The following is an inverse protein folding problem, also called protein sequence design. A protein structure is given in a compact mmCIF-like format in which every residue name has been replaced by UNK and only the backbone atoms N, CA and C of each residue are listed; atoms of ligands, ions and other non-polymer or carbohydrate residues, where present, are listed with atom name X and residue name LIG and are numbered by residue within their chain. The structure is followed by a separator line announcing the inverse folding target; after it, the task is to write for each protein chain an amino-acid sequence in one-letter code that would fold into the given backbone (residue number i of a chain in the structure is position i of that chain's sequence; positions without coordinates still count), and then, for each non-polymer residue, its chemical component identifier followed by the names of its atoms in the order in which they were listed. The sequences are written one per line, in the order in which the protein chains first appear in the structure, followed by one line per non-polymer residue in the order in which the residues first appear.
data_IF_105292312181
#
_entry.id   IF_105292312181
#
_cell.length_a   1.000
_cell.length_b   1.000
_cell.length_c   1.000
_cell.angle_alpha   90.00
_cell.angle_beta   90.00
_cell.angle_gamma   90.00
#
_symmetry.space_group_name_H-M   'P 1'
#
loop_
_entity.id
_entity.type
_entity.pdbx_description
1 polymer ?
#
# COMPACT_ATOMS: atom_id res chain seq x y z
N UNK A 1 4.17 -3.59 -26.08
CA UNK A 1 3.26 -4.36 -24.73
C UNK A 1 4.21 -3.59 -23.72
N UNK A 2 3.62 -2.58 -22.74
CA UNK A 2 4.65 -1.85 -22.02
C UNK A 2 3.82 -2.44 -20.46
N UNK A 3 3.02 -3.18 -20.17
CA UNK A 3 2.74 -3.10 -19.32
C UNK A 3 3.32 -3.76 -17.80
N UNK A 4 4.79 -4.36 -18.43
CA UNK A 4 5.75 -4.13 -17.09
C UNK A 4 6.14 -3.58 -16.64
N UNK A 5 6.06 -2.33 -17.47
CA UNK A 5 6.93 -0.29 -16.69
C UNK A 5 5.87 0.15 -16.21
N UNK A 6 4.54 -0.14 -16.73
CA UNK A 6 3.12 -0.06 -16.42
C UNK A 6 2.91 -0.36 -15.04
N UNK A 7 3.19 -1.79 -14.80
CA UNK A 7 3.11 -2.33 -13.66
C UNK A 7 3.52 -1.41 -12.72
N UNK A 8 4.71 -1.05 -12.44
CA UNK A 8 5.66 -0.11 -11.75
C UNK A 8 5.13 1.23 -11.20
N UNK A 9 4.58 1.47 -12.14
CA UNK A 9 3.84 3.03 -11.86
C UNK A 9 2.80 2.74 -11.67
N UNK A 10 1.44 1.62 -11.66
CA UNK A 10 0.21 1.22 -10.73
C UNK A 10 0.85 0.89 -9.53
N UNK A 11 1.88 0.46 -9.12
CA UNK A 11 2.15 -0.24 -7.90
C UNK A 11 2.80 1.13 -7.07
N UNK A 12 3.79 0.64 -6.35
CA UNK A 12 4.36 2.00 -5.27
C UNK A 12 5.51 2.01 -5.53
N UNK A 13 6.17 2.49 -6.26
CA UNK A 13 7.54 3.08 -6.98
C UNK A 13 8.61 2.51 -5.65
N UNK A 14 8.43 3.02 -4.63
CA UNK A 14 9.32 2.61 -3.34
C UNK A 14 9.35 1.48 -3.24
N UNK A 15 8.57 0.20 -3.15
CA UNK A 15 8.45 -1.20 -3.20
C UNK A 15 8.02 -2.14 -4.27
N UNK A 16 8.76 -1.66 -5.89
CA UNK A 16 9.23 -1.80 -7.03
C UNK A 16 9.59 -2.97 -7.02
N UNK A 17 10.68 -3.11 -6.39
CA UNK A 17 11.71 -4.46 -5.91
C UNK A 17 10.86 -5.55 -5.84
N UNK A 18 9.70 -5.25 -4.76
CA UNK A 18 9.18 -6.34 -4.38
C UNK A 18 7.85 -6.78 -5.60
N UNK A 19 7.97 -6.00 -6.35
CA UNK A 19 6.57 -6.29 -7.90
C UNK A 19 6.86 -7.93 -7.72
N UNK A 20 5.84 -8.30 -9.07
CA UNK A 20 5.73 -9.91 -9.77
C UNK A 20 7.27 -9.43 -10.95
N UNK A 21 7.59 -10.11 -10.80
CA UNK A 21 8.63 -10.54 -12.48
C UNK A 21 7.83 -10.63 -13.85
N UNK A 22 6.86 -9.96 -13.84
CA UNK A 22 6.41 -9.61 -14.75
C UNK A 22 6.94 -10.04 -16.30
N UNK A 23 8.06 -9.45 -16.43
CA UNK A 23 8.63 -9.68 -18.03
C UNK A 23 9.57 -10.63 -17.83
N UNK A 24 10.59 -11.13 -16.60
CA UNK A 24 10.38 -12.23 -16.62
C UNK A 24 9.94 -13.46 -17.44
N UNK A 25 8.61 -13.64 -16.44
CA UNK A 25 7.39 -14.57 -16.67
C UNK A 25 6.95 -14.38 -18.47
N UNK A 26 6.71 -13.39 -18.69
CA UNK A 26 6.29 -13.13 -20.16
C UNK A 26 7.93 -13.87 -21.01
N UNK A 27 8.79 -13.39 -20.97
CA UNK A 27 9.63 -13.72 -21.77
C UNK A 27 9.65 -15.65 -21.55
N UNK A 28 9.56 -16.38 -20.42
CA UNK A 28 9.76 -17.47 -20.27
C UNK A 28 8.67 -18.47 -20.86
N UNK A 29 7.38 -17.45 -20.66
CA UNK A 29 6.41 -18.07 -21.38
C UNK A 29 6.61 -17.63 -23.27
N UNK A 30 7.01 -16.99 -23.82
CA UNK A 30 7.19 -16.36 -25.01
C UNK A 30 8.30 -17.64 -25.89
N UNK A 31 9.67 -17.90 -24.88
CA UNK A 31 10.94 -18.73 -25.35
C UNK A 31 10.08 -19.98 -25.69
N UNK A 32 9.06 -20.71 -24.62
CA UNK A 32 8.87 -22.01 -24.62
C UNK A 32 7.45 -21.94 -25.31
N UNK A 33 6.84 -21.10 -26.14
CA UNK A 33 5.45 -21.31 -26.25
C UNK A 33 5.40 -20.93 -28.28
N UNK A 34 6.57 -19.78 -28.30
CA UNK A 34 7.08 -19.40 -29.54
C UNK A 34 7.20 -20.59 -30.45
N UNK A 35 8.60 -21.69 -30.20
CA UNK A 35 8.98 -22.43 -30.88
C UNK A 35 8.15 -23.86 -31.26
N UNK A 36 6.70 -24.30 -30.89
CA UNK A 36 6.34 -24.59 -31.05
C UNK A 36 4.76 -24.47 -32.32
N UNK A 37 4.84 -23.40 -32.62
CA UNK A 37 3.84 -22.91 -33.78
C UNK A 37 4.15 -23.70 -35.45
N UNK A 38 5.48 -24.00 -35.40
CA UNK A 38 6.17 -24.52 -36.70
C UNK A 38 5.74 -26.21 -36.24
N UNK A 39 5.62 -26.79 -35.32
CA UNK A 39 5.79 -28.01 -35.00
C UNK A 39 4.81 -29.46 -34.62
N UNK A 40 3.45 -28.07 -34.51
CA UNK A 40 2.31 -29.46 -33.91
C UNK A 40 1.44 -30.49 -35.16
N UNK A 41 2.43 -31.00 -35.24
CA UNK A 41 1.86 -32.02 -35.51
C UNK A 41 1.93 -33.12 -34.47
N UNK A 42 1.03 -32.86 -33.62
CA UNK A 42 0.98 -33.87 -32.59
C UNK A 42 0.50 -35.55 -32.93
N UNK A 43 1.35 -36.16 -32.80
CA UNK A 43 1.23 -37.80 -33.27
C UNK A 43 0.01 -38.27 -31.73
N UNK A 44 -1.23 -38.43 -32.26
CA UNK A 44 -2.32 -39.05 -31.28
C UNK A 44 -1.72 -39.67 -30.21
N UNK A 45 -2.02 -39.42 -28.93
CA UNK A 45 -1.49 -40.15 -28.02
C UNK A 45 -0.43 -40.11 -27.05
N UNK A 46 0.86 -39.24 -27.80
CA UNK A 46 1.45 -38.57 -26.75
C UNK A 46 1.62 -36.92 -26.26
N UNK A 47 1.15 -37.43 -25.29
CA UNK A 47 1.16 -35.50 -24.22
C UNK A 47 2.47 -35.34 -23.96
N UNK A 48 3.31 -33.91 -24.93
CA UNK A 48 3.85 -33.50 -25.14
C UNK A 48 4.52 -33.15 -23.22
N UNK A 49 5.71 -34.25 -23.27
CA UNK A 49 6.15 -34.59 -21.65
C UNK A 49 6.95 -33.19 -21.42
N UNK A 50 7.19 -32.60 -22.24
CA UNK A 50 8.23 -30.85 -22.25
C UNK A 50 7.42 -29.87 -22.09
N UNK A 51 6.08 -29.83 -22.58
CA UNK A 51 5.25 -28.84 -22.60
C UNK A 51 4.88 -29.25 -20.96
N UNK A 52 4.21 -29.98 -20.57
CA UNK A 52 4.16 -30.21 -19.49
C UNK A 52 5.08 -30.17 -18.10
N UNK A 53 6.24 -30.70 -18.00
CA UNK A 53 7.17 -29.81 -17.81
C UNK A 53 7.19 -28.13 -17.66
N UNK A 54 7.46 -28.18 -18.93
CA UNK A 54 7.20 -26.16 -18.62
C UNK A 54 6.30 -25.98 -17.92
N UNK A 55 4.71 -26.35 -17.94
CA UNK A 55 4.18 -25.54 -17.43
C UNK A 55 3.95 -25.85 -15.98
N UNK A 56 4.50 -27.00 -14.96
CA UNK A 56 5.04 -27.53 -13.54
C UNK A 56 5.61 -26.34 -13.63
N UNK A 57 6.82 -26.36 -14.14
CA UNK A 57 7.95 -25.28 -13.50
C UNK A 57 7.52 -24.21 -13.36
N UNK A 58 6.89 -23.17 -14.63
CA UNK A 58 6.23 -22.06 -14.80
C UNK A 58 5.10 -21.79 -13.38
N UNK A 59 4.85 -23.04 -12.93
CA UNK A 59 4.05 -22.82 -11.78
C UNK A 59 4.32 -23.19 -10.60
N UNK A 60 5.41 -23.39 -9.76
CA UNK A 60 6.64 -23.41 -9.31
C UNK A 60 6.93 -22.01 -9.52
N UNK A 61 7.40 -21.17 -10.24
CA UNK A 61 7.80 -20.20 -10.42
C UNK A 61 6.72 -19.06 -9.69
N UNK A 62 5.60 -19.18 -10.28
CA UNK A 62 4.47 -18.09 -10.25
C UNK A 62 3.81 -18.74 -8.95
N UNK A 63 3.59 -19.37 -7.87
CA UNK A 63 3.82 -19.65 -6.49
C UNK A 63 5.02 -19.24 -5.85
N UNK A 64 6.67 -19.44 -5.95
CA UNK A 64 7.59 -18.68 -5.53
C UNK A 64 7.43 -16.98 -5.36
N UNK A 65 6.97 -16.44 -6.69
CA UNK A 65 6.85 -15.08 -6.56
C UNK A 65 5.43 -14.86 -5.60
N UNK A 66 4.56 -15.42 -5.98
CA UNK A 66 3.39 -14.90 -5.08
C UNK A 66 4.02 -15.26 -3.39
N UNK A 67 4.46 -15.96 -2.96
CA UNK A 67 4.78 -16.13 -1.80
C UNK A 67 6.04 -15.14 -1.18
N UNK A 68 6.84 -14.38 -2.22
CA UNK A 68 7.20 -13.63 -1.74
C UNK A 68 6.61 -12.33 -1.62
N UNK A 69 5.43 -11.76 -2.44
CA UNK A 69 4.69 -11.04 -2.39
C UNK A 69 4.03 -10.88 -1.20
N UNK A 70 3.45 -12.08 -0.67
CA UNK A 70 2.53 -12.52 0.29
C UNK A 70 3.40 -11.85 1.31
N UNK A 71 4.53 -12.70 1.52
CA UNK A 71 5.77 -12.08 2.56
C UNK A 71 5.71 -10.69 2.78
N UNK A 72 6.34 -10.04 1.47
CA UNK A 72 6.61 -8.67 1.79
C UNK A 72 5.06 -8.22 2.39
N UNK A 73 4.07 -7.96 1.92
CA UNK A 73 2.53 -7.27 2.27
C UNK A 73 2.47 -7.65 3.41
N UNK A 74 2.97 -9.09 4.11
CA UNK A 74 2.36 -9.38 5.35
C UNK A 74 3.50 -8.72 6.30
N UNK A 75 4.41 -8.44 6.08
CA UNK A 75 5.72 -8.10 6.78
C UNK A 75 5.67 -6.54 7.22
N UNK A 76 4.78 -5.87 5.90
CA UNK A 76 4.45 -4.41 5.91
C UNK A 76 3.50 -4.43 6.98
N UNK A 77 2.60 -4.72 6.47
CA UNK A 77 1.50 -4.45 7.53
C UNK A 77 1.60 -4.73 9.17
N UNK A 78 2.42 -5.90 9.36
CA UNK A 78 3.03 -5.76 11.04
C UNK A 78 3.51 -4.68 11.46
N UNK A 79 4.57 -4.15 10.31
CA UNK A 79 5.25 -2.66 10.38
C UNK A 79 4.66 -2.00 11.07
N UNK A 80 3.51 -1.61 10.34
CA UNK A 80 2.80 -0.38 10.18
C UNK A 80 1.83 -0.93 11.51
N UNK A 81 1.21 -1.58 12.14
CA UNK A 81 0.65 -2.38 13.09
C UNK A 81 1.79 -1.57 14.17
N UNK A 82 3.04 -2.11 14.48
CA UNK A 82 3.71 -2.26 15.62
C UNK A 82 3.58 -0.77 15.44
N UNK A 83 3.74 0.16 14.51
CA UNK A 83 3.97 1.51 14.27
C UNK A 83 3.30 2.40 14.80
N UNK A 84 1.84 2.11 14.60
CA UNK A 84 0.37 2.74 15.37
C UNK A 84 0.43 1.85 16.41
N UNK A 85 0.77 1.07 17.19
CA UNK A 85 0.45 0.70 18.82
C UNK A 85 1.20 1.43 19.25
N UNK A 86 3.05 1.70 18.70
CA UNK A 86 3.93 2.38 19.22
C UNK A 86 3.50 3.74 19.75
N UNK A 87 3.14 4.19 18.60
CA UNK A 87 2.77 5.57 18.78
C UNK A 87 1.44 6.10 19.37
N UNK A 88 0.59 5.14 19.54
CA UNK A 88 -1.11 5.08 20.50
C UNK A 88 -0.26 5.17 21.66
N UNK A 89 0.72 4.27 22.19
CA UNK A 89 0.85 3.87 23.26
C UNK A 89 1.68 5.77 24.05
N UNK A 90 2.84 6.20 22.95
CA UNK A 90 3.44 7.86 23.25
C UNK A 90 2.19 8.49 23.41
N UNK A 91 0.90 8.24 22.75
CA UNK A 91 0.11 9.72 22.53
C UNK A 91 -0.70 9.21 24.40
N UNK A 92 -0.93 8.11 24.61
CA UNK A 92 -1.68 7.63 26.01
C UNK A 92 -0.70 7.87 27.26
N UNK A 93 0.29 7.67 26.95
CA UNK A 93 1.50 8.00 28.30
C UNK A 93 1.72 9.64 28.29
N UNK A 94 1.33 10.56 27.24
CA UNK A 94 1.40 11.79 27.27
C UNK A 94 -0.21 12.43 27.85
N UNK A 95 -0.91 12.06 27.58
CA UNK A 95 -2.26 12.49 28.03
C UNK A 95 -2.16 11.87 29.81
N UNK A 96 -1.77 10.13 29.98
CA UNK A 96 -1.47 10.64 31.33
C UNK A 96 -1.20 11.86 32.74
N UNK A 97 0.28 11.83 31.71
CA UNK A 97 1.29 13.06 32.64
C UNK A 97 0.62 14.30 32.89
N UNK A 98 -0.28 14.48 31.72
CA UNK A 98 -0.52 15.97 31.56
C UNK A 98 -1.90 16.40 31.81
N UNK A 99 -2.94 15.14 32.54
CA UNK A 99 -4.19 15.67 32.92
C UNK A 99 -4.10 16.78 34.14
N UNK A 100 -3.48 16.43 35.05
CA UNK A 100 -3.57 17.28 36.16
C UNK A 100 -2.40 18.33 36.13
N UNK A 101 -2.09 18.66 35.38
CA UNK A 101 -1.19 20.13 34.92
C UNK A 101 -2.10 21.18 34.36
N UNK A 102 -2.45 21.48 35.70
CA UNK A 102 -3.11 23.34 35.23
C UNK A 102 -2.78 24.41 34.27
N UNK A 103 -1.73 24.29 33.34
CA UNK A 103 -1.22 25.10 32.84
C UNK A 103 -1.67 25.15 31.51
N UNK A 104 -2.37 26.82 31.69
CA UNK A 104 -3.37 27.06 30.76
C UNK A 104 -2.79 27.15 29.42
N UNK A 105 -1.05 27.27 29.04
CA UNK A 105 -0.65 27.40 27.98
C UNK A 105 0.16 26.18 27.20
N UNK A 106 -0.13 25.54 26.42
CA UNK A 106 1.09 24.74 25.87
C UNK A 106 2.34 25.26 25.28
N UNK A 107 3.23 24.76 26.43
CA UNK A 107 4.57 24.77 25.87
C UNK A 107 5.36 24.41 24.66
N UNK A 108 5.94 25.07 24.17
CA UNK A 108 6.53 24.93 22.42
C UNK A 108 6.99 24.06 22.33
N UNK A 109 7.23 23.03 23.56
CA UNK A 109 8.23 21.85 23.70
C UNK A 109 6.95 20.64 23.40
N UNK A 110 5.89 20.81 24.20
CA UNK A 110 4.37 20.41 23.68
C UNK A 110 4.20 20.09 21.86
N UNK A 111 4.06 21.04 21.99
CA UNK A 111 3.27 21.31 20.32
C UNK A 111 4.21 20.19 19.40
N UNK A 112 5.78 20.69 19.46
CA UNK A 112 6.62 20.30 18.59
C UNK A 112 6.26 18.82 18.68
N UNK A 113 5.96 18.31 20.05
CA UNK A 113 5.92 16.92 19.96
C UNK A 113 4.13 15.86 19.41
N UNK A 114 3.73 16.73 19.70
CA UNK A 114 2.23 16.49 18.96
C UNK A 114 2.63 16.76 17.12
N UNK A 115 3.09 17.76 16.84
CA UNK A 115 3.31 17.91 15.47
C UNK A 115 4.25 16.65 14.69
N UNK A 116 4.87 15.90 15.97
CA UNK A 116 5.87 14.64 15.19
C UNK A 116 4.64 13.30 15.66
N UNK A 117 3.96 12.95 16.03
CA UNK A 117 3.01 12.21 16.09
C UNK A 117 1.88 12.21 15.25
N UNK A 118 1.88 13.50 14.70
CA UNK A 118 0.67 13.71 13.73
C UNK A 118 1.36 13.44 12.19
N UNK A 119 2.54 13.99 12.15
CA UNK A 119 3.50 13.42 11.02
C UNK A 119 3.58 11.77 11.02
N UNK A 120 3.78 11.26 11.82
CA UNK A 120 4.24 9.89 11.57
C UNK A 120 3.28 9.13 11.41
N UNK A 121 1.47 9.52 12.05
CA UNK A 121 0.31 8.70 11.96
C UNK A 121 -0.35 9.52 10.36
N UNK A 122 0.32 10.57 10.21
CA UNK A 122 -0.22 10.75 8.20
C UNK A 122 0.60 10.01 7.35
N UNK A 123 1.91 9.70 7.74
CA UNK A 123 2.69 8.65 6.87
C UNK A 123 2.51 7.25 6.96
N UNK A 124 2.09 6.90 8.02
CA UNK A 124 1.37 5.59 8.57
C UNK A 124 -0.21 5.19 7.28
N UNK A 125 -0.87 6.30 7.68
CA UNK A 125 -1.85 6.46 6.60
C UNK A 125 -2.04 6.42 5.10
N UNK A 126 -0.66 7.05 4.55
CA UNK A 126 -0.15 7.31 3.38
C UNK A 126 0.49 5.57 3.07
N UNK A 127 1.14 5.30 4.06
CA UNK A 127 1.45 3.59 3.74
C UNK A 127 0.60 2.45 3.49
N UNK A 128 -0.33 2.80 4.48
CA UNK A 128 -1.66 1.72 4.37
C UNK A 128 -2.53 1.82 3.28
N UNK A 129 -2.71 3.11 2.36
CA UNK A 129 -3.25 3.61 0.87
C UNK A 129 -2.11 2.64 0.36
N UNK A 130 -0.85 2.66 0.05
CA UNK A 130 0.47 2.62 -0.38
C UNK A 130 -0.11 0.80 -0.76
N UNK A 131 0.05 0.58 0.68
CA UNK A 131 -0.07 -1.19 0.77
C UNK A 131 -1.13 -1.84 0.01
N UNK A 132 -2.44 -1.27 0.44
CA UNK A 132 -3.68 -1.98 -0.38
C UNK A 132 -3.35 -1.87 -1.80
N UNK A 133 -3.03 -0.34 -2.63
CA UNK A 133 -2.89 0.04 -3.78
C UNK A 133 -1.55 -0.79 -4.21
N UNK A 134 -0.66 -1.22 -3.89
CA UNK A 134 0.72 -2.60 -4.06
C UNK A 134 -0.23 -3.81 -4.58
N UNK A 135 -1.05 -4.55 -3.23
CA UNK A 135 -1.36 -5.77 -3.18
C UNK A 135 -2.14 -5.46 -4.74
N UNK A 136 -3.14 -4.75 -4.66
CA UNK A 136 -4.28 -5.17 -5.83
C UNK A 136 -3.44 -4.87 -7.46
N UNK A 137 -2.44 -3.92 -7.10
CA UNK A 137 -1.27 -4.40 -8.68
C UNK A 137 -0.89 -5.32 -8.24
N UNK A 138 -0.35 -6.06 -7.78
CA UNK A 138 0.07 -7.49 -7.85
C UNK A 138 -1.17 -8.82 -8.12
N UNK A 139 -2.25 -8.60 -7.57
CA UNK A 139 -3.60 -9.23 -8.08
C UNK A 139 -3.41 -9.11 -9.53
N UNK A 140 -3.52 -8.20 -9.93
CA UNK A 140 -3.79 -7.66 -11.64
C UNK A 140 -2.98 -7.95 -12.44
N UNK A 141 -1.41 -8.13 -11.89
CA UNK A 141 -0.60 -8.46 -12.15
C UNK A 141 -0.13 -10.11 -12.51
N UNK A 142 -0.88 -10.85 -11.74
CA UNK A 142 -0.44 -11.95 -11.90
C UNK A 142 -1.85 -12.68 -12.68
N UNK A 143 -3.41 -12.00 -12.60
CA UNK A 143 -4.27 -12.20 -13.49
C UNK A 143 -3.89 -12.00 -15.06
N UNK A 144 -3.12 -10.71 -15.08
CA UNK A 144 -2.44 -10.73 -16.83
C UNK A 144 -1.08 -11.82 -17.09
N UNK A 145 -0.53 -11.99 -16.51
CA UNK A 145 0.28 -13.32 -16.41
C UNK A 145 -0.41 -14.90 -16.92
N UNK A 146 -1.42 -15.06 -16.28
CA UNK A 146 -2.28 -16.05 -16.32
C UNK A 146 -3.62 -15.85 -17.69
N UNK A 147 -3.65 -14.56 -18.18
CA UNK A 147 -4.20 -14.37 -19.21
C UNK A 147 -3.12 -14.39 -20.77
N UNK A 148 -1.77 -14.11 -20.20
CA UNK A 148 -1.03 -14.20 -21.04
C UNK A 148 -0.40 -15.92 -21.29
N UNK A 149 -0.51 -16.28 -20.80
CA UNK A 149 -0.18 -18.16 -20.66
C UNK A 149 -0.75 -18.75 -21.72
N UNK A 150 -2.34 -18.33 -21.18
CA UNK A 150 -3.64 -19.28 -21.90
C UNK A 150 -3.57 -18.31 -23.40
N UNK A 151 -3.68 -17.04 -23.58
CA UNK A 151 -3.49 -16.35 -25.25
C UNK A 151 -2.47 -17.18 -25.93
N UNK A 152 -1.20 -17.77 -25.16
CA UNK A 152 -0.27 -18.55 -26.33
C UNK A 152 0.01 -19.46 -26.78
N UNK A 153 -1.09 -20.25 -25.07
CA UNK A 153 -0.67 -21.95 -25.49
C UNK A 153 -2.12 -21.99 -25.74
N UNK A 154 -3.31 -21.04 -25.76
CA UNK A 154 -5.12 -21.54 -25.37
C UNK A 154 -5.18 -22.50 -24.14
N UNK A 155 -4.05 -23.59 -23.51
CA UNK A 155 -4.75 -23.66 -22.47
C UNK A 155 -5.00 -23.26 -21.47
N UNK A 156 -5.48 -23.82 -20.42
CA UNK A 156 -6.52 -23.27 -19.22
C UNK A 156 -5.94 -24.10 -17.80
N UNK A 157 -5.45 -25.04 -18.30
CA UNK A 157 -5.51 -25.61 -17.10
C UNK A 157 -4.08 -24.82 -16.19
N UNK A 158 -3.39 -24.37 -16.10
CA UNK A 158 -2.17 -23.74 -15.29
C UNK A 158 -2.98 -22.46 -14.45
N UNK A 159 -4.12 -21.89 -15.00
CA UNK A 159 -5.04 -20.90 -14.35
C UNK A 159 -6.09 -21.55 -13.59
N UNK A 160 -6.45 -22.64 -14.10
CA UNK A 160 -7.19 -23.21 -13.07
C UNK A 160 -6.62 -23.22 -11.68
N UNK A 161 -5.61 -24.13 -11.96
CA UNK A 161 -5.08 -24.97 -10.46
C UNK A 161 -4.32 -24.06 -10.24
N UNK A 162 -4.17 -22.32 -10.45
CA UNK A 162 -3.13 -21.45 -9.65
C UNK A 162 -3.93 -20.78 -9.02
N UNK A 163 -5.71 -20.54 -9.78
CA UNK A 163 -6.96 -19.81 -8.95
C UNK A 163 -7.47 -20.52 -7.85
N UNK A 164 -7.43 -21.90 -7.92
CA UNK A 164 -7.48 -22.29 -6.85
C UNK A 164 -6.82 -22.50 -5.51
N UNK A 165 -5.59 -22.60 -6.03
CA UNK A 165 -4.90 -23.52 -5.46
C UNK A 165 -4.06 -22.14 -4.20
N UNK A 166 -3.88 -20.90 -4.95
CA UNK A 166 -3.28 -19.68 -4.75
C UNK A 166 -4.15 -18.67 -4.44
N UNK A 167 -4.68 -18.12 -6.20
CA UNK A 167 -5.94 -16.86 -5.86
C UNK A 167 -7.13 -16.96 -4.92
N UNK A 168 -7.47 -18.35 -4.95
CA UNK A 168 -8.74 -18.54 -4.29
C UNK A 168 -8.63 -18.84 -2.39
N UNK A 169 -7.08 -18.63 -1.78
CA UNK A 169 -7.06 -19.07 -0.65
C UNK A 169 -7.37 -18.20 0.50
N UNK A 170 -7.96 -18.19 1.12
CA UNK A 170 -8.61 -17.03 2.16
C UNK A 170 -6.93 -16.85 3.11
N UNK A 171 -5.80 -17.21 3.07
CA UNK A 171 -4.73 -16.67 3.66
C UNK A 171 -3.87 -15.91 2.52
N UNK A 172 -4.23 -15.71 1.40
CA UNK A 172 -3.17 -15.26 -0.03
C UNK A 172 -3.92 -13.64 0.67
N UNK A 173 -2.55 -12.87 0.10
CA UNK A 173 -2.64 -11.32 0.29
C UNK A 173 -3.76 -11.24 -0.53
N UNK A 174 -4.37 -12.15 -1.97
CA UNK A 174 -5.04 -11.82 -2.65
C UNK A 174 -6.40 -11.51 -1.94
N UNK A 175 -6.82 -11.99 -0.91
CA UNK A 175 -8.31 -12.19 -0.06
C UNK A 175 -8.12 -10.95 0.88
N UNK A 176 -6.69 -10.55 1.36
CA UNK A 176 -6.35 -9.76 2.65
C UNK A 176 -6.71 -8.50 2.49
N UNK A 177 -7.49 -7.79 3.41
CA UNK A 177 -7.83 -6.51 3.26
C UNK A 177 -6.97 -5.30 4.68
N UNK A 178 -6.92 -4.67 4.41
CA UNK A 178 -5.67 -3.52 5.23
C UNK A 178 -6.96 -2.80 6.11
N UNK A 179 -8.29 -2.96 6.26
CA UNK A 179 -9.48 -2.12 7.06
C UNK A 179 -9.01 -2.22 8.45
N UNK A 180 -8.70 -3.18 9.13
CA UNK A 180 -7.87 -3.17 10.29
C UNK A 180 -7.06 -1.68 10.77
N UNK A 181 -6.10 -1.96 9.37
CA UNK A 181 -5.09 -0.83 9.86
C UNK A 181 -5.61 0.53 9.94
N UNK A 182 -6.41 0.77 8.93
CA UNK A 182 -6.69 2.16 8.40
C UNK A 182 -7.95 2.30 9.78
N UNK A 183 -8.97 1.34 10.94
CA UNK A 183 -9.51 2.24 11.94
C UNK A 183 -9.09 2.16 12.63
N UNK A 184 -7.70 1.42 12.94
CA UNK A 184 -6.29 1.51 14.14
C UNK A 184 -6.20 2.93 13.51
N UNK A 185 -5.69 3.06 12.61
CA UNK A 185 -5.36 5.00 12.62
C UNK A 185 -6.13 5.55 12.50
N UNK A 186 -7.61 5.33 12.55
CA UNK A 186 -8.32 6.39 12.65
C UNK A 186 -8.95 6.71 13.65
N UNK A 187 -8.98 5.95 14.94
CA UNK A 187 -8.76 5.25 16.39
C UNK A 187 -7.48 6.43 16.65
N UNK A 188 -6.83 6.22 16.55
CA UNK A 188 -5.25 7.06 17.01
C UNK A 188 -5.50 8.46 16.76
N UNK A 189 -5.97 8.68 15.09
CA UNK A 189 -6.12 10.16 14.74
C UNK A 189 -7.01 11.09 15.87
N UNK A 190 -8.29 10.35 15.93
CA UNK A 190 -9.53 10.68 17.08
C UNK A 190 -8.56 11.65 18.18
N UNK A 191 -7.77 10.14 18.62
CA UNK A 191 -7.56 10.45 20.10
C UNK A 191 -6.50 11.38 20.39
N UNK A 192 -5.75 11.83 19.39
CA UNK A 192 -4.68 12.77 18.78
C UNK A 192 -5.17 14.09 18.91
N UNK A 193 -6.58 13.93 17.78
CA UNK A 193 -7.40 15.53 18.03
C UNK A 193 -7.70 16.26 19.13
N UNK A 194 -8.44 15.36 19.70
CA UNK A 194 -9.12 15.51 21.55
C UNK A 194 -8.26 15.85 22.21
N UNK A 195 -6.84 15.72 22.38
CA UNK A 195 -5.84 15.87 23.30
C UNK A 195 -5.13 17.38 22.37
N UNK A 196 -4.99 17.58 21.45
CA UNK A 196 -4.33 18.47 20.75
C UNK A 196 -5.31 19.45 21.22
N UNK A 197 -5.21 20.76 21.69
CA UNK A 197 -5.88 21.90 21.71
C UNK A 197 -6.04 22.56 20.59
N UNK A 198 -6.91 23.12 20.23
CA UNK A 198 -7.26 24.25 19.51
C UNK A 198 -6.73 25.13 19.78
N UNK A 199 -5.79 26.10 19.09
CA UNK A 199 -5.06 27.35 19.18
C UNK A 199 -6.10 28.21 18.72
N UNK A 200 -6.17 28.96 20.15
CA UNK A 200 -6.79 30.63 20.07
C UNK A 200 -6.11 31.37 19.27
N UNK A 201 -6.34 31.70 17.67
CA UNK A 201 -5.43 32.18 16.71
C UNK A 201 -4.90 33.55 17.96
N UNK A 202 -4.11 34.02 17.99
CA UNK A 202 -3.26 35.05 18.57
C UNK A 202 -4.35 36.13 17.74
N UNK A 203 -5.00 37.07 18.37
CA UNK A 203 -6.18 38.59 18.46
C UNK A 203 -4.95 39.03 17.97
N UNK A 204 -5.29 39.24 16.92
CA UNK A 204 -4.38 40.69 15.92
C UNK A 204 -4.79 41.88 17.27
N UNK A 205 -3.85 42.72 17.46
CA UNK A 205 -4.24 43.91 18.39
C UNK A 205 -4.84 44.55 17.36
N UNK A 206 -5.74 44.93 18.14
CA UNK A 206 -6.34 46.18 17.09
C UNK A 206 -6.13 47.59 17.09
N UNK A 207 -5.43 48.07 15.63
CA UNK A 207 -5.14 49.35 15.59
C UNK A 207 -6.11 50.37 16.03
N UNK A 208 -5.67 50.78 17.20
CA UNK A 208 -6.33 52.09 17.60
C UNK A 208 -6.49 53.18 16.63
N UNK A 209 -8.20 53.36 16.57
CA UNK A 209 -8.16 54.72 15.59
C UNK A 209 -7.59 56.12 15.60
N UNK A 210 -7.20 56.76 14.84
CA UNK A 210 -6.45 57.59 14.87
C UNK A 210 -7.60 58.94 14.16
N UNK A 211 -7.54 59.43 15.61
CA UNK A 211 -8.59 60.66 15.77
C UNK A 211 -8.79 61.35 14.64
N UNK A 212 -9.86 61.76 14.30
CA UNK A 212 -9.77 62.85 12.85
C UNK A 212 -9.66 64.17 13.57
N UNK A 213 -9.11 65.30 13.29
CA UNK A 213 -8.62 66.47 13.52
C UNK A 213 -9.96 67.58 13.01
N UNK A 214 -10.44 68.25 13.92
CA UNK A 214 -11.72 69.56 14.05
C UNK A 214 -11.28 70.35 13.05
N UNK A 215 -12.44 70.89 12.25
CA UNK A 215 -12.50 72.26 11.46
C UNK A 215 -11.98 73.43 12.56
N UNK A 216 -11.27 74.30 11.50
CA UNK A 216 -11.36 75.37 12.09
C UNK A 216 -11.51 76.57 11.16
N UNK A 217 -12.21 77.49 11.94
CA UNK A 217 -12.66 78.50 11.30
C UNK A 217 -12.23 79.52 11.27
N UNK A 218 -12.21 80.69 9.96
CA UNK A 218 -11.25 82.33 10.62
C UNK A 218 -12.38 83.17 10.15
N UNK A 219 -12.29 84.34 11.31
CA UNK A 219 -12.69 85.78 11.22
C UNK A 219 -12.35 86.10 9.85
#
# INVERSE_FOLDING_TARGET
MKYGQQLEHESVPEWSLYNLDYNSLKHEIKVHTTRDQATAIAIPGHQDATLKKFEDNLYGELCRQHDRVDLFITSKADEISRRLEHLASQIQRWVTKYSDANDSTISLKRQRRFAKYERELLRCGEEIHGLSRFANAQVVAFRKILKKYKKWTGSVTLSARFNENILSDPKSFTKRTFEHLQSRHDEILTTLLAVTPHFSEPSSPESHGHAAPEPASPK
#
